data_IF_611501746603
#
_entry.id   IF_611501746603
#
_cell.length_a   1.000
_cell.length_b   1.000
_cell.length_c   1.000
_cell.angle_alpha   90.00
_cell.angle_beta   90.00
_cell.angle_gamma   90.00
#
_symmetry.space_group_name_H-M   'P 1'
#
loop_
_entity.id
_entity.type
_entity.pdbx_description
1 polymer ?
#
# COMPACT_ATOMS: atom_id res chain seq x y z
N UNK A 1 -8.58 -7.44 30.46
CA UNK A 1 -9.53 -8.41 29.85
C UNK A 1 -9.06 -8.86 28.74
N UNK A 2 -8.58 -9.96 28.95
CA UNK A 2 -7.69 -11.29 27.29
C UNK A 2 -9.51 -11.34 26.56
N UNK A 3 -8.87 -11.13 25.45
CA UNK A 3 -9.60 -11.75 24.21
C UNK A 3 -9.13 -12.74 23.85
N UNK A 4 -10.37 -13.95 24.24
CA UNK A 4 -10.21 -15.48 23.62
C UNK A 4 -10.35 -15.41 22.26
N UNK A 5 -9.25 -15.87 21.76
CA UNK A 5 -9.59 -16.05 20.00
C UNK A 5 -9.52 -17.58 20.02
N UNK A 6 -11.00 -17.51 19.31
CA UNK A 6 -11.51 -19.41 19.26
C UNK A 6 -10.71 -19.86 17.99
N UNK A 7 -9.76 -20.40 17.93
CA UNK A 7 -9.21 -21.15 16.55
C UNK A 7 -10.46 -22.03 16.09
N UNK A 8 -11.00 -22.12 15.42
CA UNK A 8 -11.80 -23.00 14.90
C UNK A 8 -11.21 -24.19 14.07
N UNK A 9 -11.58 -25.54 14.73
CA UNK A 9 -11.31 -26.89 13.90
C UNK A 9 -12.45 -27.30 13.26
N UNK A 10 -12.02 -27.64 11.96
CA UNK A 10 -12.35 -28.46 11.16
C UNK A 10 -14.51 -28.77 11.03
N UNK A 11 -14.99 -28.25 11.79
CA UNK A 11 -16.30 -28.55 11.86
C UNK A 11 -17.26 -27.33 11.91
N UNK A 12 -16.65 -25.88 11.24
CA UNK A 12 -18.03 -25.10 11.51
C UNK A 12 -18.83 -25.44 9.79
N UNK A 13 -19.90 -25.85 10.39
CA UNK A 13 -20.59 -26.31 9.59
C UNK A 13 -21.61 -25.28 8.52
N UNK A 14 -21.21 -25.10 7.50
CA UNK A 14 -22.16 -23.97 6.34
C UNK A 14 -23.00 -23.43 7.34
N UNK A 15 -22.83 -22.41 7.33
CA UNK A 15 -24.48 -21.04 7.37
C UNK A 15 -24.19 -20.76 5.81
N UNK A 16 -25.85 -20.54 5.19
CA UNK A 16 -25.74 -19.96 4.13
C UNK A 16 -26.01 -18.08 4.61
N UNK A 17 -24.66 -17.79 3.92
CA UNK A 17 -23.65 -16.45 4.10
C UNK A 17 -25.02 -15.98 3.40
N UNK A 18 -25.76 -15.02 3.70
CA UNK A 18 -26.86 -14.24 3.54
C UNK A 18 -26.44 -13.33 2.11
N UNK A 19 -26.99 -13.39 1.27
CA UNK A 19 -26.36 -12.55 -0.36
C UNK A 19 -26.78 -11.18 -0.11
N UNK A 20 -25.22 -10.64 0.19
CA UNK A 20 -25.36 -9.16 -0.09
C UNK A 20 -23.84 -9.35 -0.69
N UNK A 21 -23.67 -9.53 -1.94
CA UNK A 21 -22.44 -9.08 -2.56
C UNK A 21 -22.21 -7.22 -2.14
N UNK A 22 -21.38 -7.09 -1.57
CA UNK A 22 -20.59 -6.15 -1.32
C UNK A 22 -19.76 -6.73 -2.53
N UNK A 23 -19.35 -5.25 -3.18
CA UNK A 23 -18.27 -5.33 -4.47
C UNK A 23 -16.64 -5.61 -3.20
N UNK A 24 -16.32 -6.16 -2.49
CA UNK A 24 -15.53 -6.11 -2.01
C UNK A 24 -14.65 -7.33 -1.72
N UNK A 25 -14.64 -7.95 -2.69
CA UNK A 25 -13.64 -9.41 -3.02
C UNK A 25 -12.36 -8.55 -3.71
N UNK A 26 -11.45 -8.33 -2.93
CA UNK A 26 -9.91 -7.97 -2.67
C UNK A 26 -9.27 -9.44 -3.11
N UNK A 27 -9.25 -9.50 -4.21
CA UNK A 27 -8.63 -10.35 -5.50
C UNK A 27 -7.90 -9.90 -6.30
N UNK A 28 -6.70 -10.68 -6.59
CA UNK A 28 -5.49 -9.84 -7.35
C UNK A 28 -4.67 -9.36 -6.65
N UNK A 29 -3.86 -8.67 -7.43
CA UNK A 29 -3.26 -7.39 -7.12
C UNK A 29 -3.33 -5.89 -7.54
N UNK A 30 -3.40 -4.87 -6.65
CA UNK A 30 -3.83 -3.77 -6.44
C UNK A 30 -3.13 -3.06 -5.91
N UNK A 31 -3.12 -1.66 -7.11
CA UNK A 31 -2.30 -0.43 -6.85
C UNK A 31 -3.33 0.32 -6.11
N UNK A 32 -3.20 1.15 -4.60
CA UNK A 32 -3.82 1.27 -3.33
C UNK A 32 -3.02 2.68 -3.40
N UNK A 33 -4.25 3.74 -3.52
CA UNK A 33 -4.13 5.26 -2.96
C UNK A 33 -4.64 5.33 -1.54
N UNK A 34 -3.73 5.35 -0.24
CA UNK A 34 -4.87 5.69 0.85
C UNK A 34 -4.66 7.22 1.25
N UNK A 35 -5.69 7.91 1.81
CA UNK A 35 -6.21 8.88 1.91
C UNK A 35 -7.05 8.91 3.18
N UNK A 36 -6.44 9.28 3.88
CA UNK A 36 -7.37 10.01 4.97
C UNK A 36 -8.11 11.24 5.08
N UNK A 37 -8.82 11.31 3.90
CA UNK A 37 -9.48 12.31 3.56
C UNK A 37 -10.41 12.89 4.68
N UNK A 38 -10.71 14.51 4.65
CA UNK A 38 -11.58 14.70 6.02
C UNK A 38 -11.21 14.58 7.57
N UNK A 39 -9.81 14.17 7.72
CA UNK A 39 -8.86 14.34 8.82
C UNK A 39 -8.69 15.77 9.09
N UNK A 40 -8.20 16.65 8.30
CA UNK A 40 -7.33 17.76 7.91
C UNK A 40 -5.97 17.96 8.53
N UNK A 41 -5.29 16.45 7.99
CA UNK A 41 -4.11 16.26 8.71
C UNK A 41 -3.48 14.73 7.66
N UNK A 42 -2.18 15.01 7.34
CA UNK A 42 -1.76 13.74 6.66
C UNK A 42 -2.40 13.76 5.65
N UNK A 43 -3.13 14.00 4.87
CA UNK A 43 -3.68 14.02 3.10
C UNK A 43 -2.76 14.35 2.41
N UNK A 44 -3.36 13.53 1.25
CA UNK A 44 -3.10 14.47 -0.17
C UNK A 44 -4.63 14.95 -0.79
N UNK A 45 -4.03 16.13 -1.08
CA UNK A 45 -5.03 17.08 -1.01
C UNK A 45 -5.72 16.94 -2.45
N UNK A 46 -4.69 16.40 -3.41
CA UNK A 46 -5.32 15.78 -5.15
C UNK A 46 -5.13 14.50 -5.24
N UNK A 47 -5.86 13.50 -4.17
CA UNK A 47 -5.96 12.26 -3.75
C UNK A 47 -6.88 11.34 -4.93
N UNK A 48 -7.89 12.28 -5.98
CA UNK A 48 -8.71 11.54 -7.03
C UNK A 48 -8.30 12.10 -7.88
N UNK A 49 -7.36 13.08 -8.50
CA UNK A 49 -6.87 13.21 -9.61
C UNK A 49 -5.25 12.10 -9.41
N UNK A 50 -4.97 12.01 -8.34
CA UNK A 50 -3.75 10.88 -8.02
C UNK A 50 -4.18 9.62 -9.05
N UNK A 51 -5.42 9.43 -8.39
CA UNK A 51 -6.40 8.06 -8.32
C UNK A 51 -6.90 7.77 -10.21
N UNK A 52 -7.36 8.97 -10.41
CA UNK A 52 -7.67 8.97 -12.22
C UNK A 52 -6.15 9.19 -12.96
N UNK A 53 -4.96 9.53 -12.82
CA UNK A 53 -3.47 9.15 -13.55
C UNK A 53 -3.31 8.39 -13.20
N UNK A 54 -3.31 7.15 -12.37
CA UNK A 54 -2.81 6.06 -12.18
C UNK A 54 -3.83 4.93 -13.04
N UNK A 55 -5.14 5.68 -13.17
CA UNK A 55 -6.57 5.06 -13.70
C UNK A 55 -6.14 5.04 -15.53
N UNK A 56 -5.48 5.74 -15.96
CA UNK A 56 -5.12 6.49 -17.61
C UNK A 56 -3.75 5.60 -17.64
N UNK A 57 -2.54 5.44 -16.45
CA UNK A 57 -1.61 5.05 -16.75
C UNK A 57 -1.99 3.32 -17.18
N UNK A 58 -2.89 2.41 -15.95
CA UNK A 58 -3.38 1.56 -16.59
C UNK A 58 -4.78 1.09 -16.61
N UNK A 59 -4.98 1.18 -18.07
CA UNK A 59 -6.48 1.14 -18.22
C UNK A 59 -6.90 -0.45 -18.72
N UNK A 60 -6.49 -1.77 -18.26
CA UNK A 60 -6.83 -2.62 -18.17
C UNK A 60 -7.11 -3.16 -16.56
N UNK A 61 -8.57 -2.56 -16.14
CA UNK A 61 -8.73 -3.48 -15.11
C UNK A 61 -9.37 -4.46 -14.93
N UNK A 62 -9.30 -5.57 -15.93
CA UNK A 62 -9.45 -6.64 -16.00
C UNK A 62 -8.67 -8.08 -15.91
N UNK A 63 -7.29 -7.55 -15.63
CA UNK A 63 -5.80 -8.04 -15.50
C UNK A 63 -5.95 -8.07 -14.10
N UNK A 64 -5.98 -9.73 -13.53
CA UNK A 64 -6.03 -9.63 -11.98
C UNK A 64 -4.82 -9.53 -11.14
N UNK A 65 -3.36 -9.40 -12.26
CA UNK A 65 -2.13 -9.06 -11.78
C UNK A 65 -1.71 -7.95 -11.35
N UNK A 66 -2.89 -6.76 -11.85
CA UNK A 66 -2.40 -5.55 -11.64
C UNK A 66 -3.78 -4.25 -12.43
N UNK A 67 -4.30 -4.13 -11.10
CA UNK A 67 -5.24 -2.85 -10.97
C UNK A 67 -5.15 -2.05 -10.79
N UNK A 68 -6.18 -1.02 -10.54
CA UNK A 68 -6.01 0.24 -9.60
C UNK A 68 -7.19 0.35 -9.19
N UNK A 69 -7.26 0.56 -7.64
CA UNK A 69 -8.38 0.79 -6.93
C UNK A 69 -8.81 2.64 -7.37
N UNK A 70 -10.84 2.17 -7.73
CA UNK A 70 -11.03 3.03 -8.20
C UNK A 70 -11.32 4.83 -7.52
N UNK A 71 -11.01 4.56 -6.17
CA UNK A 71 -11.13 5.84 -5.26
C UNK A 71 -10.43 5.60 -4.26
N UNK A 72 -9.81 7.03 -4.00
CA UNK A 72 -8.90 7.05 -2.16
C UNK A 72 -9.40 6.35 -1.24
N UNK A 73 -8.41 5.16 -0.52
CA UNK A 73 -8.74 4.21 0.30
C UNK A 73 -8.48 4.53 1.14
N UNK A 74 -9.19 3.88 2.36
CA UNK A 74 -8.92 4.14 4.40
C UNK A 74 -9.47 2.63 4.40
N UNK A 75 -8.52 2.36 5.23
CA UNK A 75 -8.40 0.64 5.73
C UNK A 75 -9.87 0.35 7.08
N UNK A 76 -10.35 -0.91 6.82
CA UNK A 76 -11.19 -1.25 7.59
C UNK A 76 -11.40 -1.09 9.45
N UNK A 77 -12.33 -0.91 9.90
CA UNK A 77 -11.66 -0.98 11.21
C UNK A 77 -11.85 -3.03 11.63
N UNK A 78 -12.62 -3.22 10.66
CA UNK A 78 -12.32 -4.90 10.95
C UNK A 78 -10.69 -5.30 10.23
N UNK A 79 -10.01 -5.79 10.96
CA UNK A 79 -8.54 -6.14 10.85
C UNK A 79 -8.48 -7.17 9.84
N UNK A 80 -9.50 -8.19 9.75
CA UNK A 80 -9.21 -9.37 8.37
C UNK A 80 -9.61 -8.70 7.19
N UNK A 81 -10.52 -7.58 7.33
CA UNK A 81 -10.97 -7.26 6.06
C UNK A 81 -9.16 -6.03 5.65
N UNK A 82 -8.71 -5.53 6.74
CA UNK A 82 -7.76 -5.18 6.39
C UNK A 82 -6.50 -5.74 6.04
N UNK A 83 -6.02 -6.78 6.65
CA UNK A 83 -4.94 -7.75 6.43
C UNK A 83 -5.37 -8.15 4.72
N UNK A 84 -6.77 -8.54 4.61
CA UNK A 84 -7.04 -9.17 3.12
C UNK A 84 -6.85 -8.40 1.93
N UNK A 85 -7.25 -6.81 1.94
CA UNK A 85 -6.69 -5.92 1.19
C UNK A 85 -5.50 -5.60 1.28
N UNK A 86 -4.30 -5.57 2.56
CA UNK A 86 -3.16 -5.31 2.52
C UNK A 86 -2.49 -6.18 1.90
N UNK A 87 -3.17 -7.60 1.87
CA UNK A 87 -2.28 -8.82 0.85
C UNK A 87 -2.41 -8.70 -0.53
N UNK A 88 -3.75 -8.53 -1.37
CA UNK A 88 -4.12 -7.74 -2.27
C UNK A 88 -3.41 -6.65 -2.98
N UNK A 89 -2.72 -5.99 -1.92
CA UNK A 89 -2.01 -4.73 -2.53
C UNK A 89 -0.55 -5.38 -3.36
N UNK A 90 -0.64 -5.04 -4.56
CA UNK A 90 0.97 -4.50 -5.33
C UNK A 90 1.67 -3.77 -5.05
N UNK A 91 0.97 -2.33 -4.88
CA UNK A 91 1.54 -0.88 -4.51
C UNK A 91 0.68 -0.17 -3.84
N UNK A 92 1.15 0.44 -2.54
CA UNK A 92 0.27 1.16 -2.01
C UNK A 92 1.18 2.56 -1.71
N UNK A 93 0.22 3.33 -2.06
CA UNK A 93 0.78 5.02 -2.39
C UNK A 93 -0.13 5.50 -1.08
N UNK A 94 0.47 6.14 -0.21
CA UNK A 94 0.08 7.36 0.88
C UNK A 94 0.96 8.02 1.49
N UNK A 95 0.31 8.99 2.47
CA UNK A 95 1.41 10.01 3.32
C UNK A 95 1.60 9.06 4.41
N UNK A 96 2.76 9.62 4.39
CA UNK A 96 3.78 8.74 5.71
C UNK A 96 2.95 9.14 7.59
N UNK A 97 2.70 8.00 8.00
CA UNK A 97 1.58 7.96 9.24
C UNK A 97 1.50 6.66 9.29
N UNK A 98 0.23 6.50 9.95
CA UNK A 98 -0.71 5.17 10.29
C UNK A 98 -1.35 4.54 9.24
N UNK A 99 -1.34 5.15 8.00
CA UNK A 99 -1.98 4.69 6.83
C UNK A 99 -1.37 3.53 6.09
N UNK A 100 -0.14 3.87 6.51
CA UNK A 100 0.91 2.78 5.67
C UNK A 100 1.50 2.18 7.51
N UNK A 101 0.85 1.95 8.09
CA UNK A 101 1.23 0.80 9.04
C UNK A 101 0.55 -0.69 8.91
N UNK A 102 -0.23 -0.32 7.75
CA UNK A 102 -0.67 -2.05 7.47
C UNK A 102 0.23 -2.20 6.62
N UNK A 103 1.29 -2.14 5.98
CA UNK A 103 2.15 -2.86 5.38
C UNK A 103 3.04 -4.45 6.39
N UNK A 104 2.64 -4.12 7.72
CA UNK A 104 2.79 -5.45 8.42
C UNK A 104 2.00 -6.83 7.34
N UNK A 105 0.83 -6.59 7.52
CA UNK A 105 0.41 -7.47 6.18
C UNK A 105 0.24 -7.62 4.93
N UNK A 106 1.40 -7.16 4.29
CA UNK A 106 1.27 -7.13 2.70
C UNK A 106 2.46 -8.35 2.66
N UNK A 107 2.14 -8.45 1.35
CA UNK A 107 3.21 -9.72 0.53
C UNK A 107 4.71 -9.23 0.47
N UNK A 108 5.36 -9.98 0.91
CA UNK A 108 6.92 -9.41 0.33
C UNK A 108 7.04 -9.44 -0.98
N UNK A 109 7.91 -8.59 -1.71
CA UNK A 109 7.89 -7.71 -2.66
C UNK A 109 7.14 -6.59 -3.11
N UNK A 110 6.04 -6.80 -2.48
CA UNK A 110 5.41 -5.02 -2.40
C UNK A 110 5.64 -3.91 -2.51
N UNK A 111 5.59 -3.20 -3.49
CA UNK A 111 5.60 -1.78 -3.59
C UNK A 111 5.13 -0.66 -2.39
N UNK A 112 5.81 -0.09 -1.15
CA UNK A 112 5.59 1.13 -0.22
C UNK A 112 5.94 1.88 -1.07
N UNK A 113 5.20 3.14 -2.04
CA UNK A 113 5.13 4.28 -2.33
C UNK A 113 4.99 5.34 -1.26
N UNK A 114 5.69 5.73 -0.34
CA UNK A 114 6.01 6.33 0.85
C UNK A 114 5.80 8.16 0.17
N UNK A 115 4.84 9.21 0.50
CA UNK A 115 4.84 10.68 0.39
C UNK A 115 5.07 11.21 1.89
N UNK A 116 5.94 12.05 1.66
CA UNK A 116 6.31 12.99 2.91
C UNK A 116 5.65 14.01 2.61
N UNK A 117 5.14 15.03 4.04
CA UNK A 117 5.18 16.04 4.09
C UNK A 117 6.38 17.16 3.78
N UNK A 118 6.09 18.53 2.88
CA UNK A 118 7.06 18.62 3.17
C UNK A 118 8.25 19.20 4.76
N UNK A 119 9.43 19.24 4.05
CA UNK A 119 10.46 19.47 4.96
C UNK A 119 10.70 17.96 5.56
N UNK A 120 9.91 17.06 5.63
CA UNK A 120 10.05 15.87 6.48
C UNK A 120 11.10 14.82 5.83
N UNK A 121 11.54 14.69 4.80
CA UNK A 121 12.16 13.78 4.49
C UNK A 121 13.10 12.46 5.01
N UNK A 122 13.36 13.53 6.35
CA UNK A 122 14.26 12.28 7.53
C UNK A 122 13.11 11.16 8.15
N UNK A 123 11.98 11.55 8.18
CA UNK A 123 10.70 10.45 8.71
C UNK A 123 10.84 9.51 7.85
N UNK A 124 11.34 9.81 6.47
CA UNK A 124 11.33 7.90 5.42
C UNK A 124 12.23 7.02 6.16
N UNK A 125 13.19 7.23 6.99
CA UNK A 125 14.03 6.39 7.37
C UNK A 125 13.13 5.10 8.41
N UNK A 126 11.78 5.60 8.87
CA UNK A 126 11.19 4.67 9.18
C UNK A 126 10.52 3.52 8.42
N UNK A 127 9.64 3.86 7.87
CA UNK A 127 8.78 2.75 6.43
C UNK A 127 9.93 2.27 5.81
N UNK A 128 11.59 2.80 4.95
CA UNK A 128 12.80 2.55 4.22
C UNK A 128 12.76 1.12 5.12
N UNK A 129 13.15 1.47 7.01
CA UNK A 129 13.50 -0.01 7.84
C UNK A 129 12.02 -0.75 7.64
N UNK A 130 10.76 -0.59 7.63
CA UNK A 130 10.41 -1.46 7.51
C UNK A 130 9.97 -2.61 6.18
N UNK A 131 9.97 -1.76 5.02
CA UNK A 131 9.92 -2.29 3.99
C UNK A 131 11.56 -3.48 4.65
N UNK A 132 12.36 -3.03 4.56
CA UNK A 132 13.48 -3.89 4.78
C UNK A 132 13.40 -5.24 5.75
N UNK A 133 12.91 -4.81 7.12
CA UNK A 133 11.99 -6.29 7.24
C UNK A 133 10.98 -6.92 6.89
N UNK A 134 9.90 -6.21 6.24
CA UNK A 134 8.78 -7.33 5.24
C UNK A 134 9.27 -7.28 4.40
N UNK A 135 10.48 -7.38 3.85
CA UNK A 135 10.61 -7.66 2.38
C UNK A 135 10.00 -6.77 1.48
N UNK A 136 9.38 -5.92 1.76
CA UNK A 136 9.16 -4.86 0.44
C UNK A 136 9.81 -3.96 -0.44
N UNK A 137 9.29 -3.48 -1.53
CA UNK A 137 10.05 -1.87 -2.00
C UNK A 137 9.51 -0.97 -1.58
N UNK A 138 10.59 -0.08 -1.31
CA UNK A 138 9.98 1.12 -0.66
C UNK A 138 10.85 2.48 -1.58
N UNK A 139 9.58 3.05 -2.06
CA UNK A 139 10.27 4.46 -2.55
C UNK A 139 9.35 5.31 -2.04
N UNK A 140 9.95 6.66 -2.25
CA UNK A 140 9.75 8.02 -1.53
C UNK A 140 9.92 8.99 -2.45
N UNK A 141 8.03 9.62 -2.45
CA UNK A 141 7.99 10.61 -3.07
C UNK A 141 8.73 12.47 -1.73
N UNK A 142 8.72 13.27 -2.43
CA UNK A 142 8.70 14.53 -1.46
C UNK A 142 8.32 15.79 -2.42
N UNK A 143 8.02 16.79 -1.81
CA UNK A 143 7.57 17.91 -2.28
C UNK A 143 9.45 18.72 -2.29
N UNK A 144 9.46 19.25 -2.63
CA UNK A 144 10.78 19.82 -3.34
C UNK A 144 11.31 21.09 -2.41
N UNK A 145 10.35 21.30 -1.35
CA UNK A 145 10.72 22.27 -0.19
C UNK A 145 11.51 22.05 0.08
N UNK A 146 12.97 22.79 0.65
CA UNK A 146 14.03 22.78 1.53
C UNK A 146 13.84 23.48 2.64
N UNK A 147 12.83 24.01 3.06
CA UNK A 147 12.44 24.77 4.63
C UNK A 147 12.45 23.45 5.52
N UNK A 148 13.61 23.44 6.13
CA UNK A 148 14.31 22.09 7.13
C UNK A 148 13.14 22.21 8.24
N UNK A 149 12.21 22.85 8.04
CA UNK A 149 11.01 22.67 9.12
C UNK A 149 9.68 21.67 8.57
N UNK A 150 10.07 20.05 9.01
CA UNK A 150 9.61 19.58 8.93
C UNK A 150 7.87 19.57 9.47
N UNK A 151 6.67 19.52 8.87
CA UNK A 151 5.58 19.55 9.02
C UNK A 151 4.56 18.57 8.79
N UNK A 152 5.11 17.85 9.90
CA UNK A 152 4.69 16.12 10.39
C UNK A 152 2.60 15.96 9.72
N UNK A 153 1.98 17.38 10.36
CA UNK A 153 0.44 16.98 10.06
C UNK A 153 0.44 17.67 9.09
N UNK A 154 1.13 18.36 7.80
CA UNK A 154 0.71 19.16 6.71
C UNK A 154 -0.05 18.29 5.70
N UNK A 155 -1.07 18.43 5.07
CA UNK A 155 -1.76 18.30 3.87
C UNK A 155 -0.52 17.92 3.12
N UNK A 156 -0.99 17.35 1.77
CA UNK A 156 0.36 17.92 0.79
C UNK A 156 -0.66 17.46 -0.44
N UNK A 157 -0.17 18.50 -1.61
CA UNK A 157 -1.02 18.58 -2.81
C UNK A 157 0.36 17.68 -3.62
N UNK A 158 0.22 16.32 -4.18
CA UNK A 158 1.18 15.83 -5.15
C UNK A 158 1.21 16.10 -6.38
N UNK A 159 2.24 16.30 -7.05
CA UNK A 159 2.70 16.00 -8.69
C UNK A 159 2.03 14.87 -9.07
N UNK A 160 0.97 14.71 -9.86
CA UNK A 160 0.49 13.75 -10.28
C UNK A 160 1.17 12.90 -11.12
N UNK A 161 1.67 13.66 -12.02
CA UNK A 161 2.79 13.23 -13.39
C UNK A 161 4.11 12.73 -12.82
N UNK A 162 4.82 13.14 -11.99
CA UNK A 162 5.39 12.43 -10.99
C UNK A 162 5.57 11.14 -10.55
N UNK A 163 4.12 11.28 -9.74
CA UNK A 163 4.33 9.80 -9.04
C UNK A 163 3.30 9.05 -9.65
N UNK A 164 3.03 8.95 -10.84
CA UNK A 164 2.25 8.04 -11.57
C UNK A 164 3.70 7.57 -12.99
N UNK A 165 4.60 8.10 -13.23
CA UNK A 165 5.76 8.26 -13.96
C UNK A 165 6.89 7.16 -12.94
N UNK A 166 7.02 7.62 -11.76
CA UNK A 166 7.57 6.29 -10.66
C UNK A 166 6.91 4.92 -10.73
N UNK A 167 5.33 5.30 -10.54
CA UNK A 167 5.00 3.96 -10.45
C UNK A 167 4.87 3.39 -11.30
N UNK A 168 4.41 3.89 -12.67
CA UNK A 168 5.06 2.58 -13.88
C UNK A 168 6.66 2.00 -13.97
N UNK A 169 7.98 3.13 -13.67
CA UNK A 169 8.56 2.75 -13.42
C UNK A 169 9.24 1.33 -12.54
N UNK A 170 8.47 1.72 -11.34
CA UNK A 170 8.35 0.66 -10.33
C UNK A 170 7.70 -0.89 -11.04
N UNK A 171 6.65 -0.75 -10.96
CA UNK A 171 6.06 -1.87 -11.31
C UNK A 171 6.73 -2.54 -12.51
N UNK A 172 7.03 -1.92 -14.10
CA UNK A 172 7.72 -2.61 -14.88
C UNK A 172 9.22 -2.55 -14.66
N UNK A 173 10.11 -2.54 -13.73
CA UNK A 173 11.03 -2.95 -12.94
C UNK A 173 10.92 -3.77 -12.10
N UNK A 174 9.65 -4.39 -11.58
CA UNK A 174 9.24 -5.26 -10.49
C UNK A 174 10.21 -6.66 -10.34
N UNK A 175 10.11 -6.55 -12.19
CA UNK A 175 10.48 -8.37 -12.33
C UNK A 175 11.85 -8.73 -12.09
N UNK A 176 12.67 -7.33 -12.27
CA UNK A 176 14.11 -8.02 -11.81
C UNK A 176 13.79 -8.11 -10.30
N UNK A 177 13.15 -6.99 -9.29
CA UNK A 177 13.49 -7.37 -7.72
C UNK A 177 12.81 -8.53 -7.22
N UNK A 178 11.52 -8.50 -7.85
CA UNK A 178 11.07 -10.83 -7.18
C UNK A 178 11.66 -11.60 -7.93
N UNK A 179 12.70 -11.34 -9.19
CA UNK A 179 13.98 -12.37 -9.59
C UNK A 179 14.59 -12.63 -8.61
N UNK A 180 15.48 -10.99 -8.10
CA UNK A 180 16.49 -11.57 -7.14
C UNK A 180 16.23 -12.05 -5.80
N UNK A 181 14.53 -11.60 -5.43
CA UNK A 181 14.54 -11.46 -4.29
C UNK A 181 14.24 -13.20 -4.22
N UNK A 182 13.56 -14.01 -5.14
CA UNK A 182 13.31 -15.68 -5.16
C UNK A 182 14.86 -15.55 -4.85
N UNK A 183 16.28 -16.02 -5.50
CA UNK A 183 17.59 -15.84 -5.52
C UNK A 183 17.99 -15.78 -4.26
N UNK A 184 17.57 -14.75 -3.59
CA UNK A 184 18.35 -14.14 -2.12
C UNK A 184 17.38 -15.11 -1.37
N UNK A 185 16.03 -15.46 -1.21
CA UNK A 185 15.09 -16.29 -0.28
C UNK A 185 15.74 -18.03 -0.70
N UNK A 186 15.78 -18.16 -1.78
CA UNK A 186 16.32 -19.74 -1.98
C UNK A 186 17.88 -19.94 -1.65
N UNK A 187 18.85 -18.46 -1.85
CA UNK A 187 19.69 -18.40 -0.90
C UNK A 187 19.96 -18.88 0.29
N UNK A 188 19.48 -18.40 1.08
CA UNK A 188 18.68 -18.22 2.50
C UNK A 188 18.52 -19.88 3.17
N UNK A 189 17.81 -20.07 1.90
CA UNK A 189 16.99 -21.61 2.22
C UNK A 189 18.11 -22.98 2.15
N UNK A 190 19.38 -22.09 1.41
CA UNK A 190 19.97 -22.89 0.88
C UNK A 190 21.11 -23.21 1.80
N UNK A 191 21.49 -22.29 3.03
CA UNK A 191 22.74 -22.13 3.28
C UNK A 191 22.53 -22.45 4.83
N UNK A 192 21.19 -22.72 5.23
CA UNK A 192 20.56 -23.54 6.45
C UNK A 192 20.41 -24.84 6.05
#
# INVERSE_FOLDING_TARGET
KSEQVFICNGLCQNQPIGTQSKETTFTGDWIVVVNRAGAGRREINNANELVEGLLKAFPDQTNPYLRVWPKQFNFDDNLYETAHMARSTRVLIGTHGAGLSNTIFMRPGTILYEINPPGCRMLSFNFRRWAEVFNLQHALWTPGDTNDQCSRDASTTVRVDEIVNDVINLVHNENRYRSGYLSRALDILVKT
#
